data_IF_853813823544
#
_entry.id   IF_853813823544
#
_cell.length_a   1.000
_cell.length_b   1.000
_cell.length_c   1.000
_cell.angle_alpha   90.00
_cell.angle_beta   90.00
_cell.angle_gamma   90.00
#
_symmetry.space_group_name_H-M   'P 1'
#
loop_
_entity.id
_entity.type
_entity.pdbx_description
1 polymer ?
#
# COMPACT_ATOMS: atom_id res chain seq x y z
N UNK A 1 5.69 1.77 -12.53
CA UNK A 1 4.55 1.66 -11.47
C UNK A 1 4.72 0.23 -11.24
N UNK A 2 4.34 -0.04 -9.87
CA UNK A 2 4.15 -1.63 -9.55
C UNK A 2 3.08 -1.43 -8.53
N UNK A 3 2.41 -2.84 -9.04
CA UNK A 3 0.64 -3.13 -8.20
C UNK A 3 1.04 -4.26 -6.94
N UNK A 4 0.65 -3.89 -6.05
CA UNK A 4 0.63 -4.59 -4.61
C UNK A 4 -0.87 -5.30 -4.18
N UNK A 5 -0.69 -6.40 -4.24
CA UNK A 5 -1.75 -6.92 -3.59
C UNK A 5 -1.39 -8.01 -2.56
N UNK A 6 -1.59 -7.69 -1.22
CA UNK A 6 -0.74 -8.89 -0.13
C UNK A 6 -1.77 -9.51 0.61
N UNK A 7 -2.02 -10.52 0.70
CA UNK A 7 -2.74 -11.50 1.55
C UNK A 7 -2.99 -10.23 3.12
N UNK A 8 -3.62 -10.92 4.05
CA UNK A 8 -4.19 -9.97 5.18
C UNK A 8 -3.03 -9.78 5.72
N UNK A 9 -2.17 -10.45 5.78
CA UNK A 9 -0.97 -10.42 6.98
C UNK A 9 0.11 -8.91 6.21
N UNK A 10 -0.36 -8.66 5.62
CA UNK A 10 0.18 -7.44 4.61
C UNK A 10 1.73 -7.98 3.90
N UNK A 11 2.46 -7.19 3.40
CA UNK A 11 4.14 -8.01 3.60
C UNK A 11 4.85 -7.71 4.61
N UNK A 12 6.33 -8.64 4.44
CA UNK A 12 7.08 -8.44 5.29
C UNK A 12 7.65 -7.23 4.82
N UNK A 13 8.81 -6.27 5.67
CA UNK A 13 9.16 -4.89 5.41
C UNK A 13 10.46 -5.41 4.71
N UNK A 14 11.24 -6.87 4.59
CA UNK A 14 11.84 -6.91 3.64
C UNK A 14 12.32 -6.38 1.83
N UNK A 15 10.70 -7.25 1.66
CA UNK A 15 10.21 -6.61 0.48
C UNK A 15 9.91 -5.03 0.26
N UNK A 16 9.14 -4.80 0.63
CA UNK A 16 8.94 -3.03 1.09
C UNK A 16 10.03 -2.62 0.59
N UNK A 17 11.12 -2.51 1.65
CA UNK A 17 12.82 -2.35 1.27
C UNK A 17 13.54 -2.52 -0.05
N UNK A 18 12.97 -3.84 -0.67
CA UNK A 18 13.19 -4.08 -2.04
C UNK A 18 12.78 -3.72 -3.08
N UNK A 19 11.20 -3.00 -2.64
CA UNK A 19 10.53 -2.37 -3.48
C UNK A 19 11.08 -0.80 -3.81
N UNK A 20 11.33 -0.20 -2.92
CA UNK A 20 11.92 0.84 -2.83
C UNK A 20 13.12 1.30 -3.30
N UNK A 21 13.80 -0.08 -3.61
CA UNK A 21 14.96 0.19 -4.31
C UNK A 21 14.97 -0.04 -5.79
N UNK A 22 13.79 -0.67 -6.20
CA UNK A 22 13.66 -0.85 -7.59
C UNK A 22 12.88 0.69 -7.94
N UNK A 23 12.95 1.87 -7.28
CA UNK A 23 12.97 3.05 -7.22
C UNK A 23 11.47 3.68 -8.27
N UNK A 24 10.99 2.73 -8.57
CA UNK A 24 9.44 3.11 -8.74
C UNK A 24 9.09 4.20 -8.78
N UNK A 25 8.94 5.43 -9.51
CA UNK A 25 7.87 6.43 -9.55
C UNK A 25 6.26 6.38 -8.57
N UNK A 26 5.55 5.04 -8.80
CA UNK A 26 4.03 5.21 -8.57
C UNK A 26 3.99 3.36 -8.48
N UNK A 27 3.59 3.49 -6.87
CA UNK A 27 2.98 2.00 -6.17
C UNK A 27 1.30 2.26 -6.05
N UNK A 28 0.83 1.10 -6.51
CA UNK A 28 -0.96 0.77 -6.03
C UNK A 28 -1.13 -0.24 -5.43
N UNK A 29 -1.75 0.05 -3.83
CA UNK A 29 -1.01 -0.83 -2.97
C UNK A 29 -2.92 -1.34 -2.59
N UNK A 30 -3.21 -2.07 -2.47
CA UNK A 30 -5.15 -2.31 -2.88
C UNK A 30 -4.52 -3.62 -1.21
N UNK A 31 -5.20 -3.66 -0.19
CA UNK A 31 -5.54 -4.20 1.07
C UNK A 31 -6.97 -4.49 1.26
N UNK A 32 -7.23 -5.21 1.86
CA UNK A 32 -8.28 -6.02 2.77
C UNK A 32 -8.49 -5.44 4.07
N UNK A 33 -6.89 -5.12 5.03
CA UNK A 33 -6.78 -5.08 6.07
C UNK A 33 -6.56 -3.70 6.85
N UNK A 34 -7.34 -2.37 6.81
CA UNK A 34 -6.79 -1.48 7.40
C UNK A 34 -5.65 -1.24 8.10
N UNK A 35 -5.20 -2.37 9.79
CA UNK A 35 -4.18 -2.45 10.51
C UNK A 35 -2.57 -2.65 9.62
N UNK A 36 -2.87 -3.58 8.58
CA UNK A 36 -1.62 -3.86 8.14
C UNK A 36 -1.36 -3.19 6.76
N UNK A 37 -2.41 -2.73 6.66
CA UNK A 37 -2.37 -1.48 5.34
C UNK A 37 -1.75 0.02 6.17
N UNK A 38 -1.59 0.38 7.14
CA UNK A 38 -1.17 1.54 7.76
C UNK A 38 0.05 1.41 8.24
N UNK A 39 0.57 0.14 9.05
CA UNK A 39 1.78 -0.08 9.06
C UNK A 39 2.61 -0.21 8.01
N UNK A 40 2.33 -0.94 6.20
CA UNK A 40 2.85 -0.90 5.23
C UNK A 40 3.30 0.80 4.56
N UNK A 41 2.68 1.36 4.81
CA UNK A 41 2.06 2.54 4.37
C UNK A 41 2.80 3.30 5.17
N UNK A 42 3.32 3.13 6.70
CA UNK A 42 4.16 3.82 7.70
C UNK A 42 5.81 3.58 6.92
N UNK A 43 6.37 2.46 6.53
CA UNK A 43 7.41 2.01 6.41
C UNK A 43 7.64 2.63 4.74
N UNK A 44 6.58 1.96 3.61
CA UNK A 44 6.80 3.14 2.66
C UNK A 44 7.12 4.91 2.35
N UNK A 45 6.63 5.54 3.96
CA UNK A 45 6.77 6.52 3.94
C UNK A 45 8.03 6.67 4.70
N UNK A 46 8.44 6.16 5.31
CA UNK A 46 9.92 6.21 5.43
C UNK A 46 11.02 5.86 4.77
N UNK A 47 10.80 5.28 3.47
CA UNK A 47 11.25 4.77 2.39
C UNK A 47 11.49 5.76 1.17
N UNK A 48 10.92 7.03 1.27
CA UNK A 48 10.55 7.89 0.43
C UNK A 48 9.55 7.83 -0.71
N UNK A 49 8.08 6.93 0.07
CA UNK A 49 7.05 7.22 -1.07
C UNK A 49 6.25 8.27 0.18
N UNK A 50 5.49 8.61 -0.24
CA UNK A 50 4.17 8.94 0.07
C UNK A 50 2.53 9.12 -0.72
N UNK A 51 1.98 8.83 0.53
CA UNK A 51 0.60 8.28 0.23
C UNK A 51 0.02 9.89 -0.43
N UNK A 52 -0.60 9.63 -1.72
CA UNK A 52 -1.33 10.69 -2.52
C UNK A 52 -2.65 10.69 -2.42
N UNK A 53 -3.65 9.22 -2.66
CA UNK A 53 -4.87 9.05 -2.54
C UNK A 53 -5.30 7.46 -1.67
N UNK A 54 -6.50 7.30 -1.17
CA UNK A 54 -6.44 6.57 -0.62
C UNK A 54 -8.12 6.38 -1.01
N UNK A 55 -8.73 5.62 -1.86
CA UNK A 55 -10.06 4.66 -2.01
C UNK A 55 -10.23 3.14 -1.60
N UNK A 56 -11.58 3.52 -0.73
CA UNK A 56 -12.09 2.35 0.00
C UNK A 56 -12.77 1.93 -1.04
N UNK A 57 -13.45 0.58 -1.10
CA UNK A 57 -14.22 -0.11 -2.19
C UNK A 57 -14.86 -1.20 -1.57
N UNK A 58 -16.28 -0.76 -1.24
CA UNK A 58 -17.18 -1.59 -0.52
C UNK A 58 -17.48 -2.94 -1.93
N UNK A 59 -16.66 -4.11 -1.71
CA UNK A 59 -16.95 -5.14 -2.54
C UNK A 59 -17.78 -6.30 -2.16
N UNK A 60 -17.75 -6.27 -0.23
CA UNK A 60 -18.29 -7.36 0.46
C UNK A 60 -19.50 -6.41 0.93
N UNK A 61 -20.71 -6.03 0.30
CA UNK A 61 -22.25 -5.71 0.85
C UNK A 61 -22.65 -5.81 2.17
N UNK A 62 -23.00 -5.45 2.90
CA UNK A 62 -23.44 -6.25 4.97
C UNK A 62 -22.43 -7.14 5.18
N UNK A 63 -21.13 -7.19 5.17
CA UNK A 63 -19.98 -7.53 5.78
C UNK A 63 -18.75 -6.07 6.00
N UNK A 64 -18.17 -6.20 7.03
CA UNK A 64 -17.39 -5.26 7.79
C UNK A 64 -15.85 -5.49 7.06
N UNK A 65 -15.95 -6.02 6.25
CA UNK A 65 -14.69 -6.55 5.53
C UNK A 65 -14.90 -5.08 4.24
N UNK A 66 -13.60 -4.31 4.26
CA UNK A 66 -13.85 -3.19 3.42
C UNK A 66 -11.87 -3.26 2.34
N UNK A 67 -12.22 -3.21 1.18
CA UNK A 67 -11.34 -3.41 0.40
C UNK A 67 -10.74 -1.65 0.24
N UNK A 68 -9.30 -1.37 0.46
CA UNK A 68 -8.79 -0.25 -0.11
C UNK A 68 -7.72 0.12 -0.86
N UNK A 69 -7.89 0.65 -2.09
CA UNK A 69 -6.85 1.18 -3.23
C UNK A 69 -6.45 2.76 -2.15
N UNK A 70 -4.66 1.79 -2.45
CA UNK A 70 -3.91 3.49 -2.11
C UNK A 70 -2.56 3.27 -3.14
N UNK A 71 -2.81 5.00 -3.92
CA UNK A 71 -1.92 5.57 -4.74
C UNK A 71 -0.97 6.28 -3.96
N UNK A 72 0.37 5.41 -3.99
CA UNK A 72 1.74 6.16 -3.22
C UNK A 72 2.84 6.44 -4.31
N UNK A 73 3.22 7.76 -4.47
CA UNK A 73 4.20 8.37 -4.96
C UNK A 73 5.32 8.51 -4.35
N UNK A 74 6.86 8.47 -4.87
CA UNK A 74 8.26 8.85 -4.63
C UNK A 74 8.42 10.41 -4.13
N UNK A 75 8.24 10.54 -3.45
CA UNK A 75 8.72 12.24 -2.52
C UNK A 75 9.71 13.13 -3.66
N UNK A 76 10.69 12.75 -3.94
CA UNK A 76 12.05 13.10 -4.81
C UNK A 76 11.87 12.64 -6.14
N UNK A 77 10.82 12.53 -7.00
CA UNK A 77 11.02 12.75 -8.29
C UNK A 77 10.54 13.75 -9.13
#
# INVERSE_FOLDING_TARGET
>A
MIELNPPRKGYEESLLKAIAKMSSQKIIYVSCDPATLTRDLKILNDLDYKTLEVQPVDMFPYMAHVESIVLLHRKNS
#
